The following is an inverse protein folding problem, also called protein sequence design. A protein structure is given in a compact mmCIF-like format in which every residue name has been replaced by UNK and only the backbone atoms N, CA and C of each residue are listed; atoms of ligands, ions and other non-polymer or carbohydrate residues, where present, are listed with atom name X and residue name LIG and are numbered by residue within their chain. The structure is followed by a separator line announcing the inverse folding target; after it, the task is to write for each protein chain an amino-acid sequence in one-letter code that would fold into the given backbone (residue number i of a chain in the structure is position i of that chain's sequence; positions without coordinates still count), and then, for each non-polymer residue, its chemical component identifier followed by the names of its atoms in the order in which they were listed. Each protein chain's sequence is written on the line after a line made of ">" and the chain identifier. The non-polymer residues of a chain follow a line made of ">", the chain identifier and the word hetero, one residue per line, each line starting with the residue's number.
data_IF_981774989373
#
_entry.id   IF_981774989373
#
_cell.length_a   1.000
_cell.length_b   1.000
_cell.length_c   1.000
_cell.angle_alpha   90.00
_cell.angle_beta   90.00
_cell.angle_gamma   90.00
#
_symmetry.space_group_name_H-M   'P 1'
#
loop_
_entity.id
_entity.type
_entity.pdbx_description
1 polymer ?
#
# COMPACT_ATOMS: atom_id res chain seq x y z
N UNK A 1 3.96 12.59 -8.11
CA UNK A 1 4.50 13.17 -7.10
C UNK A 1 6.02 13.60 -7.22
N UNK A 2 6.75 14.75 -6.51
CA UNK A 2 7.86 14.86 -6.87
C UNK A 2 8.96 13.80 -6.57
N UNK A 3 8.79 12.67 -6.11
CA UNK A 3 9.76 11.33 -6.05
C UNK A 3 9.94 10.82 -7.53
N UNK A 4 8.92 11.15 -8.71
CA UNK A 4 8.95 10.62 -10.09
C UNK A 4 9.21 11.25 -10.57
N UNK A 5 10.03 12.76 -10.37
CA UNK A 5 10.43 13.88 -11.13
C UNK A 5 11.91 13.30 -11.67
N UNK A 6 11.52 13.42 -12.69
CA UNK A 6 13.18 13.45 -13.01
C UNK A 6 14.02 11.69 -12.27
N UNK A 7 13.23 10.75 -12.52
CA UNK A 7 13.69 9.65 -12.18
C UNK A 7 14.44 8.79 -13.73
N UNK A 8 15.40 8.44 -13.85
CA UNK A 8 16.05 7.33 -14.64
C UNK A 8 14.99 6.43 -15.16
N UNK A 9 14.65 6.17 -16.15
CA UNK A 9 13.89 4.90 -16.76
C UNK A 9 14.31 3.78 -15.66
N UNK A 10 13.65 2.57 -15.51
CA UNK A 10 13.91 1.39 -14.67
C UNK A 10 14.48 1.43 -13.37
N UNK A 11 14.96 3.26 -12.55
CA UNK A 11 14.75 2.99 -11.06
C UNK A 11 13.99 2.68 -10.46
N UNK A 12 14.08 1.83 -9.36
CA UNK A 12 12.80 1.72 -8.96
C UNK A 12 12.53 3.15 -7.80
N UNK A 13 10.91 3.28 -7.14
CA UNK A 13 10.72 3.86 -6.43
C UNK A 13 10.58 3.15 -4.93
N UNK A 14 11.47 4.02 -3.68
CA UNK A 14 11.91 3.40 -2.73
C UNK A 14 11.19 4.16 -1.63
N UNK A 15 10.32 3.41 -0.83
CA UNK A 15 9.59 3.91 0.17
C UNK A 15 10.12 3.45 1.43
N UNK A 16 10.53 4.10 2.57
CA UNK A 16 10.31 2.89 3.37
C UNK A 16 9.33 4.04 4.74
N UNK A 17 9.08 2.98 5.57
CA UNK A 17 7.54 3.24 6.74
C UNK A 17 7.87 2.71 7.81
N UNK A 18 8.94 3.65 8.82
CA UNK A 18 9.25 3.73 9.78
C UNK A 18 8.69 3.90 11.16
N UNK A 19 8.14 2.49 12.11
CA UNK A 19 7.17 2.53 12.96
C UNK A 19 5.83 2.00 12.34
N UNK A 20 5.79 0.93 11.62
CA UNK A 20 4.20 0.78 10.87
C UNK A 20 3.26 0.36 11.36
N UNK A 21 3.55 -0.09 12.39
CA UNK A 21 2.76 -0.58 13.48
C UNK A 21 1.48 -1.47 12.73
N UNK A 22 0.63 -1.76 12.49
CA UNK A 22 -0.22 -2.89 12.23
C UNK A 22 -0.71 -2.49 10.89
N UNK A 23 0.60 -1.57 10.51
CA UNK A 23 0.65 -1.70 8.58
C UNK A 23 -0.29 -0.99 7.76
N UNK A 24 -1.35 0.09 8.63
CA UNK A 24 -2.52 0.96 7.67
C UNK A 24 -1.67 2.05 6.76
N UNK A 25 -0.30 2.43 7.39
CA UNK A 25 0.06 3.84 6.66
C UNK A 25 0.57 2.90 5.22
N UNK A 26 1.44 2.08 5.88
CA UNK A 26 2.10 1.26 4.42
C UNK A 26 1.04 1.06 3.29
N UNK A 27 0.63 0.49 3.35
CA UNK A 27 -0.77 -0.03 2.63
C UNK A 27 -0.90 1.91 2.09
N UNK A 28 -1.21 2.27 3.02
CA UNK A 28 -2.01 3.74 2.49
C UNK A 28 -1.31 4.45 1.50
N UNK A 29 0.20 4.37 1.67
CA UNK A 29 0.87 5.04 0.96
C UNK A 29 1.16 4.29 -0.66
N UNK A 30 1.10 2.52 -0.19
CA UNK A 30 1.16 1.87 -1.34
C UNK A 30 -0.02 1.74 -2.19
N UNK A 31 -1.33 2.05 -2.08
CA UNK A 31 -3.06 3.10 -2.78
C UNK A 31 -2.53 3.78 -3.18
N UNK A 32 -2.02 5.13 -2.87
CA UNK A 32 -1.78 6.10 -3.05
C UNK A 32 -0.68 6.06 -4.45
N UNK A 33 -0.01 5.26 -4.72
CA UNK A 33 1.24 5.31 -5.21
C UNK A 33 0.86 4.57 -6.55
N UNK A 34 -0.01 3.34 -6.01
CA UNK A 34 -0.92 2.45 -7.38
C UNK A 34 -1.43 3.79 -8.04
N UNK A 35 -2.60 4.30 -7.13
CA UNK A 35 -3.34 4.96 -8.27
C UNK A 35 -2.70 5.95 -9.18
N UNK A 36 -1.36 6.82 -8.59
CA UNK A 36 -0.69 7.59 -9.45
C UNK A 36 -0.54 7.23 -10.53
N UNK A 37 0.27 5.55 -10.49
CA UNK A 37 1.21 4.92 -11.74
C UNK A 37 0.34 4.42 -12.57
N UNK A 38 -1.31 4.18 -12.17
CA UNK A 38 -2.35 3.50 -13.20
C UNK A 38 -2.91 5.20 -13.95
N UNK A 39 -2.32 6.11 -13.50
CA UNK A 39 -3.31 7.15 -13.93
C UNK A 39 -1.94 7.90 -14.83
N UNK A 40 -0.83 7.55 -14.80
CA UNK A 40 0.36 8.23 -15.39
C UNK A 40 1.29 6.51 -15.76
N UNK A 41 1.01 5.91 -17.37
CA UNK A 41 1.15 4.71 -17.79
C UNK A 41 2.73 5.10 -18.31
N UNK A 42 2.96 6.19 -18.56
CA UNK A 42 4.48 6.53 -18.98
C UNK A 42 5.35 6.73 -17.72
N UNK A 43 5.35 6.65 -16.84
CA UNK A 43 5.78 6.13 -15.65
C UNK A 43 5.98 4.79 -15.28
N UNK A 44 5.00 4.09 -15.42
CA UNK A 44 4.68 2.93 -14.67
C UNK A 44 5.10 1.94 -15.08
N UNK A 45 5.60 1.60 -16.83
CA UNK A 45 6.09 0.21 -17.21
C UNK A 45 7.39 -0.09 -16.85
N UNK A 46 8.30 0.79 -16.55
CA UNK A 46 9.45 0.37 -16.19
C UNK A 46 9.98 0.48 -14.53
N UNK A 47 9.24 1.46 -14.02
CA UNK A 47 9.26 1.71 -12.22
C UNK A 47 8.61 0.72 -11.26
N UNK A 48 9.71 -0.13 -10.86
CA UNK A 48 9.15 -1.31 -9.77
C UNK A 48 9.38 -0.25 -8.27
N UNK A 49 7.82 -0.20 -7.86
CA UNK A 49 7.47 0.03 -6.27
C UNK A 49 7.92 -1.05 -5.52
N UNK A 50 8.78 -0.34 -4.58
CA UNK A 50 9.34 -1.28 -3.23
C UNK A 50 8.75 -0.09 -1.56
N UNK A 51 8.07 -1.07 -0.82
CA UNK A 51 8.02 -0.27 0.50
C UNK A 51 8.57 -1.08 1.22
N UNK A 52 9.22 -1.12 1.98
CA UNK A 52 9.96 -1.04 2.90
C UNK A 52 8.98 -0.84 4.38
N UNK A 53 8.64 -1.72 5.24
CA UNK A 53 8.12 -1.37 6.36
C UNK A 53 8.22 -1.80 7.92
N UNK A 54 8.49 -1.15 8.66
CA UNK A 54 9.46 -1.55 9.56
C UNK A 54 8.73 -1.56 11.02
N UNK A 55 8.54 -2.55 11.94
CA UNK A 55 8.31 -1.41 13.78
C UNK A 55 8.94 -2.32 14.26
N UNK A 56 9.14 -2.22 15.17
CA UNK A 56 10.06 -3.21 16.75
C UNK A 56 8.51 -4.46 17.41
N UNK A 57 7.24 -4.04 17.21
CA UNK A 57 6.58 -4.61 17.34
C UNK A 57 6.31 -5.76 16.56
N UNK A 58 6.83 -7.30 16.62
CA UNK A 58 6.69 -8.29 16.03
C UNK A 58 5.09 -8.82 15.51
N UNK A 59 4.28 -8.67 17.12
CA UNK A 59 2.59 -8.65 16.72
C UNK A 59 1.88 -7.77 15.80
N UNK A 60 2.90 -6.58 15.99
CA UNK A 60 1.96 -5.66 14.78
C UNK A 60 2.32 -5.70 13.45
N UNK A 61 3.49 -6.08 13.20
CA UNK A 61 4.39 -7.09 11.65
C UNK A 61 3.46 -8.06 11.22
N UNK A 62 2.84 -8.86 11.95
CA UNK A 62 2.53 -9.93 11.56
C UNK A 62 0.86 -10.03 11.28
N UNK A 63 0.76 -9.03 12.51
CA UNK A 63 -0.75 -8.37 11.73
C UNK A 63 -0.72 -7.51 10.10
N UNK A 64 0.27 -6.56 10.28
CA UNK A 64 0.13 -5.99 9.30
C UNK A 64 0.69 -6.79 7.79
N UNK A 65 1.41 -7.41 7.82
CA UNK A 65 1.80 -8.77 6.85
C UNK A 65 -0.09 -9.61 6.32
N UNK A 66 -0.73 -10.04 7.42
CA UNK A 66 -2.18 -10.96 7.00
C UNK A 66 -2.89 -9.42 6.54
N UNK A 67 -2.62 -8.27 6.76
CA UNK A 67 -3.23 -7.35 5.66
C UNK A 67 -4.94 -7.31 6.06
N UNK A 68 -5.22 -8.42 7.18
CA UNK A 68 -6.74 -8.10 7.62
C UNK A 68 -6.93 -7.14 8.40
N UNK A 69 -7.85 -6.15 8.46
CA UNK A 69 -8.51 -5.19 8.54
C UNK A 69 -10.24 -5.55 9.01
N UNK A 70 -10.65 -4.59 10.55
CA UNK A 70 -11.96 -5.23 10.67
C UNK A 70 -12.61 -3.74 9.74
N UNK A 71 -14.25 -3.54 9.44
CA UNK A 71 -14.79 -2.80 8.62
C UNK A 71 -14.37 -1.36 9.42
N UNK A 72 -14.91 -1.14 11.11
CA UNK A 72 -14.46 -0.13 11.49
C UNK A 72 -12.51 0.57 11.41
N UNK A 73 -11.66 -0.29 10.97
CA UNK A 73 -10.25 -0.11 10.82
C UNK A 73 -10.12 1.15 9.33
N UNK A 74 -11.47 0.44 8.37
CA UNK A 74 -11.59 1.54 7.27
C UNK A 74 -12.12 2.12 7.44
N UNK A 75 -13.32 3.20 8.00
CA UNK A 75 -14.08 4.16 8.04
C UNK A 75 -13.69 4.99 7.31
N UNK A 76 -12.04 5.83 6.84
CA UNK A 76 -11.59 6.79 6.65
C UNK A 76 -11.44 6.30 4.69
N UNK A 77 -11.62 4.84 4.42
CA UNK A 77 -11.42 4.59 3.11
C UNK A 77 -12.23 4.53 2.14
N UNK A 78 -12.34 5.24 1.65
CA UNK A 78 -13.59 5.22 0.02
C UNK A 78 -13.99 4.01 -0.19
N UNK A 79 -15.42 4.39 -0.45
CA UNK A 79 -15.75 2.72 -1.02
C UNK A 79 -15.35 2.49 -2.23
N UNK A 80 -14.87 3.75 -3.03
CA UNK A 80 -14.10 2.98 -4.41
C UNK A 80 -12.91 1.79 -3.88
N UNK A 81 -12.26 2.89 -3.20
CA UNK A 81 -10.94 1.90 -2.55
C UNK A 81 -10.75 0.73 -1.93
N UNK A 82 -11.97 0.40 -1.43
CA UNK A 82 -12.51 -0.50 -0.60
C UNK A 82 -12.56 -1.53 -2.01
N UNK A 83 -13.44 -1.35 -2.66
CA UNK A 83 -13.71 -2.19 -4.27
C UNK A 83 -12.59 -2.78 -4.93
N UNK A 84 -11.82 -1.84 -4.67
CA UNK A 84 -10.47 -2.07 -5.63
C UNK A 84 -9.01 -2.75 -4.82
N UNK A 85 -9.01 -2.55 -3.52
CA UNK A 85 -7.68 -2.59 -2.81
C UNK A 85 -7.92 -3.98 -1.87
N UNK A 86 -9.37 -3.87 -1.38
CA UNK A 86 -9.49 -5.01 -0.59
C UNK A 86 -10.44 -6.16 -1.01
N UNK A 87 -10.17 -7.71 -0.29
CA UNK A 87 -11.09 -8.49 -0.49
C UNK A 87 -12.06 -8.64 0.79
N UNK A 88 -13.45 -8.46 0.24
CA UNK A 88 -14.23 -8.50 2.02
C UNK A 88 -13.85 -10.17 2.36
N UNK A 89 -13.63 -10.98 3.30
CA UNK A 89 -13.70 -12.01 3.89
C UNK A 89 -14.39 -12.22 5.32
N UNK A 90 -15.30 -12.30 5.28
CA UNK A 90 -16.76 -12.36 6.32
C UNK A 90 -16.74 -11.14 7.06
N UNK A 91 -16.79 -10.80 8.60
CA UNK A 91 -16.85 -9.46 8.99
C UNK A 91 -15.23 -8.93 8.88
N UNK A 92 -14.46 -8.95 8.18
CA UNK A 92 -13.46 -8.37 7.59
C UNK A 92 -12.43 -8.11 6.22
N UNK A 93 -11.87 -7.30 6.26
CA UNK A 93 -11.14 -6.86 4.43
C UNK A 93 -10.00 -7.25 4.29
N UNK A 94 -9.44 -8.14 3.63
CA UNK A 94 -7.88 -8.11 3.31
C UNK A 94 -7.26 -7.13 2.28
N UNK A 95 -6.34 -6.72 2.60
CA UNK A 95 -5.63 -6.46 1.43
C UNK A 95 -5.17 -7.41 0.24
N UNK A 96 -5.72 -6.85 -1.50
CA UNK A 96 -5.18 -7.59 -2.13
C UNK A 96 -4.10 -7.54 -2.41
N UNK A 97 -3.53 -9.22 -2.84
CA UNK A 97 -1.76 -9.69 -2.99
C UNK A 97 -1.53 -8.64 -4.15
N UNK A 98 -1.98 -7.81 -4.82
CA UNK A 98 -1.42 -7.13 -6.14
C UNK A 98 -0.70 -5.98 -5.45
N UNK A 99 -1.23 -5.08 -3.46
CA UNK A 99 -1.06 -4.09 -3.29
C UNK A 99 -0.04 -4.67 -2.21
N UNK A 100 0.32 -6.01 -1.40
CA UNK A 100 1.00 -6.70 -0.24
C UNK A 100 2.18 -6.68 -1.36
#
# INVERSE_FOLDING_TARGET
>A
PLIVKNKPAGEPIRVWVAGCSTGQEAYSVALCLKEFLDDHPSVSSEERVQIFATDISEPAIAQARAGIYKKNDLDAVTPQRLREFFTKTNDSYQVNRQVR
#
